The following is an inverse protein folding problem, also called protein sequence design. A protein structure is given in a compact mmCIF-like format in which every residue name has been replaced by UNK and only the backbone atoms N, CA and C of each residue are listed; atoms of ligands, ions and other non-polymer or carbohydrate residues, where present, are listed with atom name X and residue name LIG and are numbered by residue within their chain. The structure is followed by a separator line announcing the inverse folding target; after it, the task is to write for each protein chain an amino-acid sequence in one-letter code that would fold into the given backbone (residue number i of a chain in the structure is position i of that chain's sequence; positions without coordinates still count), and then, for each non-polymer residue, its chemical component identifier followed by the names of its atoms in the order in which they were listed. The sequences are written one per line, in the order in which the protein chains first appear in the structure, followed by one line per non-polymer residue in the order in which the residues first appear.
data_IF_924813942703
#
_entry.id   IF_924813942703
#
_cell.length_a   1.000
_cell.length_b   1.000
_cell.length_c   1.000
_cell.angle_alpha   90.00
_cell.angle_beta   90.00
_cell.angle_gamma   90.00
#
_symmetry.space_group_name_H-M   'P 1'
#
loop_
_entity.id
_entity.type
_entity.pdbx_description
1 polymer ?
#
# COMPACT_ATOMS: atom_id res chain seq x y z
N UNK A 1 -7.48 4.84 -22.91
CA UNK A 1 -7.00 4.85 -21.77
C UNK A 1 -5.67 5.71 -21.84
N UNK A 2 -5.93 6.77 -21.15
CA UNK A 2 -4.51 7.20 -21.12
C UNK A 2 -3.03 6.96 -20.63
N UNK A 3 -2.14 7.61 -21.65
CA UNK A 3 -0.95 6.81 -21.86
C UNK A 3 0.17 7.05 -20.43
N UNK A 4 0.00 8.49 -20.02
CA UNK A 4 -0.14 8.84 -18.59
C UNK A 4 -0.57 7.90 -17.20
N UNK A 5 -1.84 7.59 -18.02
CA UNK A 5 -2.63 6.94 -16.25
C UNK A 5 -1.73 5.55 -16.54
N UNK A 6 -1.30 4.57 -17.72
CA UNK A 6 -0.76 3.61 -17.96
C UNK A 6 0.86 3.60 -17.19
N UNK A 7 1.43 4.36 -17.78
CA UNK A 7 2.68 4.62 -16.81
C UNK A 7 2.55 4.49 -15.41
N UNK A 8 2.15 5.36 -14.71
CA UNK A 8 1.78 5.37 -13.73
C UNK A 8 1.24 4.30 -12.67
N UNK A 9 0.55 3.73 -13.74
CA UNK A 9 0.18 2.47 -12.88
C UNK A 9 1.03 0.86 -13.05
N UNK A 10 2.10 1.14 -14.34
CA UNK A 10 3.22 0.12 -14.26
C UNK A 10 4.21 0.84 -13.42
N UNK A 11 4.07 1.95 -13.25
CA UNK A 11 5.48 2.50 -12.02
C UNK A 11 4.89 2.13 -10.60
N UNK A 12 3.45 2.12 -10.30
CA UNK A 12 2.99 1.51 -9.15
C UNK A 12 3.00 0.18 -8.92
N UNK A 13 2.81 -0.62 -9.52
CA UNK A 13 2.84 -1.85 -9.65
C UNK A 13 4.39 -2.49 -9.68
N UNK A 14 5.04 -2.08 -10.43
CA UNK A 14 6.79 -2.92 -10.90
C UNK A 14 8.14 -1.82 -9.78
N UNK A 15 8.29 -2.02 -8.89
CA UNK A 15 9.72 -1.56 -8.58
C UNK A 15 10.91 -1.40 -9.82
N UNK A 16 11.22 -2.12 -10.52
CA UNK A 16 11.93 -2.20 -11.38
C UNK A 16 11.93 -1.18 -11.89
N UNK A 17 10.69 -1.01 -12.94
CA UNK A 17 10.26 -0.09 -13.51
C UNK A 17 10.36 1.68 -12.69
N UNK A 18 10.22 1.52 -11.51
CA UNK A 18 10.57 2.92 -10.56
C UNK A 18 12.03 2.75 -10.44
N UNK A 19 12.73 1.79 -10.66
CA UNK A 19 13.96 2.56 -10.20
C UNK A 19 14.91 3.12 -11.98
N UNK A 20 14.37 2.35 -12.95
CA UNK A 20 14.43 2.84 -14.32
C UNK A 20 14.38 4.02 -14.28
N UNK A 21 12.94 4.52 -14.37
CA UNK A 21 11.93 5.95 -14.25
C UNK A 21 13.41 6.78 -13.50
N UNK A 22 13.41 6.71 -12.49
CA UNK A 22 14.40 7.57 -11.20
C UNK A 22 15.85 7.30 -11.82
N UNK A 23 16.25 7.10 -12.79
CA UNK A 23 17.74 7.24 -13.27
C UNK A 23 17.56 8.06 -14.40
N UNK A 24 16.32 7.29 -15.35
CA UNK A 24 16.31 8.08 -17.22
C UNK A 24 14.75 8.11 -17.42
N UNK A 25 14.06 9.07 -16.45
CA UNK A 25 12.77 9.54 -16.28
C UNK A 25 12.35 10.37 -18.22
N UNK A 26 13.21 11.08 -18.97
CA UNK A 26 12.55 11.49 -20.10
C UNK A 26 12.53 10.53 -20.72
N UNK A 27 13.66 9.20 -20.98
CA UNK A 27 13.41 8.02 -21.93
C UNK A 27 12.44 7.49 -21.39
N UNK A 28 11.94 6.89 -20.35
CA UNK A 28 11.03 5.90 -20.04
C UNK A 28 9.49 7.03 -20.73
N UNK A 29 9.82 8.02 -20.43
CA UNK A 29 8.40 9.58 -20.97
C UNK A 29 8.41 9.02 -22.60
N UNK A 30 9.33 8.98 -23.07
CA UNK A 30 9.50 9.39 -25.02
C UNK A 30 9.21 7.63 -25.12
N UNK A 31 9.24 6.92 -24.33
CA UNK A 31 9.03 5.01 -24.79
C UNK A 31 7.53 4.84 -24.78
N UNK A 32 7.30 5.96 -23.74
CA UNK A 32 5.64 5.58 -24.13
C UNK A 32 4.98 6.55 -24.25
N UNK A 33 5.51 7.60 -25.31
CA UNK A 33 4.92 8.49 -26.35
C UNK A 33 4.13 9.52 -25.27
N UNK A 34 4.09 10.19 -24.31
CA UNK A 34 3.94 11.05 -23.37
C UNK A 34 3.99 12.06 -24.43
N UNK A 35 3.20 13.15 -24.13
CA UNK A 35 3.36 14.67 -24.56
C UNK A 35 3.87 15.33 -23.96
N UNK A 36 4.54 16.39 -24.41
CA UNK A 36 5.53 17.56 -23.80
C UNK A 36 4.86 17.73 -22.38
N UNK A 37 3.90 18.35 -22.53
CA UNK A 37 2.89 18.59 -21.44
C UNK A 37 2.90 17.52 -20.22
N UNK A 38 2.71 16.51 -20.83
CA UNK A 38 2.23 15.24 -19.53
C UNK A 38 4.03 15.00 -19.17
N UNK A 39 5.00 15.06 -19.76
CA UNK A 39 6.47 14.91 -19.07
C UNK A 39 7.09 16.30 -18.80
N UNK A 40 5.90 17.06 -18.49
CA UNK A 40 6.87 18.74 -17.96
C UNK A 40 5.93 18.62 -16.71
N UNK A 41 5.12 17.88 -16.43
CA UNK A 41 4.35 17.35 -15.33
C UNK A 41 4.95 16.65 -14.67
N UNK A 42 5.30 15.56 -15.01
CA UNK A 42 6.52 14.19 -14.37
C UNK A 42 7.17 14.72 -13.64
N UNK A 43 8.14 15.53 -14.78
CA UNK A 43 9.50 16.48 -13.95
C UNK A 43 8.90 17.10 -13.12
N UNK A 44 8.16 18.10 -13.16
CA UNK A 44 8.05 19.38 -12.05
C UNK A 44 7.81 18.23 -11.00
N UNK A 45 7.50 17.11 -10.51
CA UNK A 45 7.25 16.16 -9.22
C UNK A 45 6.10 17.25 -8.93
N UNK A 46 4.74 17.81 -9.35
CA UNK A 46 3.59 18.01 -8.68
C UNK A 46 2.49 17.53 -8.69
N UNK A 47 2.24 16.66 -7.45
CA UNK A 47 0.86 16.07 -7.78
C UNK A 47 -0.04 16.76 -8.45
N UNK A 48 -0.24 17.68 -8.12
CA UNK A 48 -1.04 19.01 -8.70
C UNK A 48 -1.49 18.76 -10.05
N UNK A 49 -0.23 19.17 -10.44
CA UNK A 49 -0.25 18.84 -12.08
C UNK A 49 -0.19 17.80 -12.62
N UNK A 50 0.22 17.04 -12.43
CA UNK A 50 -0.38 15.46 -12.71
C UNK A 50 -1.82 14.72 -12.51
N UNK A 51 -2.19 15.16 -11.71
CA UNK A 51 -3.63 15.34 -11.08
C UNK A 51 -4.32 15.88 -11.83
N UNK A 52 -4.49 17.07 -12.54
CA UNK A 52 -5.36 17.76 -13.09
C UNK A 52 -5.30 17.46 -14.64
N UNK A 53 -4.43 16.73 -15.16
CA UNK A 53 -5.08 15.44 -16.28
C UNK A 53 -6.10 14.87 -15.93
N UNK A 54 -5.99 14.20 -15.14
CA UNK A 54 -6.99 13.25 -15.13
C UNK A 54 -8.35 13.86 -14.61
N UNK A 55 -8.47 15.31 -13.89
CA UNK A 55 -9.63 15.89 -13.26
C UNK A 55 -10.37 16.11 -14.34
N UNK A 56 -10.17 16.51 -16.21
CA UNK A 56 -10.97 16.00 -17.29
C UNK A 56 -11.62 14.94 -17.27
N UNK A 57 -10.84 13.82 -16.68
CA UNK A 57 -11.57 12.59 -17.02
C UNK A 57 -12.59 11.79 -15.69
N UNK A 58 -12.20 12.49 -14.80
CA UNK A 58 -12.71 11.77 -13.32
C UNK A 58 -14.63 11.86 -13.77
N UNK A 59 -14.93 10.96 -14.11
CA UNK A 59 -16.54 10.35 -13.49
C UNK A 59 -15.87 10.39 -11.87
N UNK A 60 -17.04 10.76 -11.09
CA UNK A 60 -16.90 10.73 -9.77
C UNK A 60 -16.63 9.47 -9.34
N UNK A 61 -15.23 9.20 -8.87
CA UNK A 61 -14.76 8.14 -8.25
C UNK A 61 -15.64 8.13 -6.83
N UNK A 62 -16.57 7.44 -6.70
CA UNK A 62 -17.40 7.46 -5.50
C UNK A 62 -16.35 6.47 -4.65
N UNK A 63 -15.88 7.19 -3.58
CA UNK A 63 -15.22 6.76 -2.69
C UNK A 63 -16.58 6.38 -1.86
N UNK A 64 -17.05 5.48 -1.69
CA UNK A 64 -18.51 5.27 -0.47
C UNK A 64 -17.95 4.60 0.36
N UNK A 65 -17.65 5.38 1.29
CA UNK A 65 -17.10 4.98 2.56
C UNK A 65 -18.24 4.70 3.24
N UNK A 66 -18.54 3.22 2.59
CA UNK A 66 -19.58 2.43 3.60
C UNK A 66 -18.98 2.23 4.28
N UNK A 67 -19.30 2.21 6.16
CA UNK A 67 -18.84 1.81 6.93
C UNK A 67 -19.17 0.24 7.25
N UNK A 68 -18.30 -0.66 7.01
CA UNK A 68 -18.43 -1.85 7.21
C UNK A 68 -19.28 -2.42 8.18
N UNK A 69 -20.51 -2.61 8.01
CA UNK A 69 -21.40 -2.27 8.83
C UNK A 69 -21.01 -3.70 10.11
N UNK A 70 -21.94 -3.77 11.37
CA UNK A 70 -21.17 -4.62 12.26
C UNK A 70 -21.43 -6.03 12.13
N UNK A 71 -20.58 -6.77 12.42
CA UNK A 71 -20.48 -8.03 12.21
C UNK A 71 -21.43 -8.50 12.72
N UNK A 72 -22.43 -9.60 11.83
CA UNK A 72 -23.37 -10.24 12.23
C UNK A 72 -23.32 -11.62 13.03
N UNK A 73 -22.12 -11.99 12.97
CA UNK A 73 -21.50 -13.12 13.70
C UNK A 73 -21.25 -12.66 15.27
N UNK A 74 -22.11 -13.22 16.14
CA UNK A 74 -21.10 -13.42 17.39
C UNK A 74 -19.84 -13.53 17.36
N UNK A 75 -18.97 -13.38 17.88
CA UNK A 75 -17.09 -13.82 18.20
C UNK A 75 -17.71 -15.26 18.93
N UNK A 76 -16.87 -16.53 18.26
CA UNK A 76 -16.53 -17.73 18.96
C UNK A 76 -16.75 -17.02 20.13
N UNK A 77 -17.05 -17.99 21.09
CA UNK A 77 -17.15 -18.17 22.71
C UNK A 77 -15.04 -18.57 23.03
N UNK A 78 -14.42 -17.72 23.81
CA UNK A 78 -12.92 -18.30 24.00
C UNK A 78 -13.03 -20.00 24.23
N UNK A 79 -12.08 -20.88 23.79
CA UNK A 79 -11.78 -21.75 23.76
C UNK A 79 -11.63 -22.09 25.56
N UNK A 80 -11.86 -23.21 26.45
CA UNK A 80 -11.35 -22.75 27.70
C UNK A 80 -10.15 -23.00 27.68
N UNK A 81 -9.61 -21.92 28.47
CA UNK A 81 -8.04 -21.82 29.24
C UNK A 81 -8.01 -23.32 29.95
N UNK A 82 -6.77 -24.32 29.34
CA UNK A 82 -6.61 -25.29 30.45
C UNK A 82 -5.76 -25.12 31.45
N UNK A 83 -6.68 -25.79 32.72
CA UNK A 83 -6.60 -25.37 34.06
C UNK A 83 -4.58 -25.49 34.54
N UNK A 84 -4.25 -24.29 34.70
CA UNK A 84 -2.81 -23.77 35.68
C UNK A 84 -2.14 -25.29 36.11
N UNK A 85 -1.20 -26.28 35.14
CA UNK A 85 -0.28 -27.81 36.49
C UNK A 85 -0.04 -26.83 37.44
N UNK A 86 -0.29 -27.83 38.34
CA UNK A 86 0.49 -27.85 39.80
C UNK A 86 1.98 -27.38 39.89
N UNK A 87 2.07 -25.85 40.32
CA UNK A 87 3.42 -25.91 40.54
C UNK A 87 4.06 -26.73 41.22
N UNK A 88 5.04 -27.43 41.03
CA UNK A 88 5.96 -28.11 41.37
C UNK A 88 6.53 -27.07 43.05
N UNK A 89 5.91 -27.45 43.56
CA UNK A 89 6.42 -27.50 45.37
C UNK A 89 7.70 -28.38 45.48
N UNK A 90 8.44 -27.60 46.30
CA UNK A 90 9.51 -28.53 46.98
C UNK A 90 10.91 -28.40 46.35
N UNK A 91 12.16 -28.73 46.19
CA UNK A 91 12.62 -28.66 47.20
C UNK A 91 14.15 -28.06 47.75
N UNK A 92 14.89 -27.29 48.73
CA UNK A 92 16.31 -27.68 49.36
C UNK A 92 17.18 -27.45 48.46
N UNK A 93 18.05 -26.30 48.29
CA UNK A 93 19.26 -26.20 47.96
C UNK A 93 20.27 -26.18 49.21
N UNK A 94 20.99 -27.51 49.27
CA UNK A 94 21.75 -27.72 50.64
C UNK A 94 23.33 -26.74 50.44
N UNK A 95 23.19 -25.67 51.62
CA UNK A 95 24.72 -25.15 52.23
C UNK A 95 26.09 -26.19 51.94
N UNK A 96 26.44 -25.47 51.39
CA UNK A 96 28.24 -26.04 51.17
C UNK A 96 29.14 -24.92 51.19
N UNK A 97 30.18 -24.93 52.51
CA UNK A 97 30.53 -24.21 53.42
C UNK A 97 31.44 -23.27 52.23
#
# INVERSE_FOLDING_TARGET
MSKLFNLLTDLALDPNKQSVFINNPSSVMDEVGLSEVEQTAMISKEPAKIAAFFANEQAPLAITCADPGPDPLPDPDPFPIPDPEPSPSEESTPNFN
#
